data_IF_679789854815
#
_entry.id   IF_679789854815
#
_cell.length_a   1.000
_cell.length_b   1.000
_cell.length_c   1.000
_cell.angle_alpha   90.00
_cell.angle_beta   90.00
_cell.angle_gamma   90.00
#
_symmetry.space_group_name_H-M   'P 1'
#
loop_
_entity.id
_entity.type
_entity.pdbx_description
1 polymer ?
#
# COMPACT_ATOMS: atom_id res chain seq x y z
N UNK A 1 -6.13 16.21 -53.56
CA UNK A 1 -5.51 17.22 -52.73
C UNK A 1 -6.53 16.72 -51.18
N UNK A 2 -5.92 16.69 -50.00
CA UNK A 2 -6.06 16.35 -49.30
C UNK A 2 -6.62 15.47 -48.60
N UNK A 3 -5.32 14.00 -48.16
CA UNK A 3 -4.85 14.36 -46.95
C UNK A 3 -5.84 13.09 -45.82
N UNK A 4 -5.71 11.88 -45.44
CA UNK A 4 -6.61 11.05 -44.31
C UNK A 4 -5.74 12.03 -43.21
N UNK A 5 -6.25 11.38 -42.25
CA UNK A 5 -5.81 11.47 -40.81
C UNK A 5 -6.95 10.58 -39.93
N UNK A 6 -6.26 9.40 -39.70
CA UNK A 6 -6.48 8.67 -38.35
C UNK A 6 -7.01 9.60 -37.27
N UNK A 7 -7.71 9.87 -36.46
CA UNK A 7 -8.34 10.78 -34.88
C UNK A 7 -8.02 9.59 -34.80
N UNK A 8 -6.85 9.11 -34.05
CA UNK A 8 -6.88 8.74 -32.55
C UNK A 8 -7.55 9.37 -31.89
N UNK A 9 -8.47 7.89 -30.83
CA UNK A 9 -9.64 8.49 -30.00
C UNK A 9 -8.08 8.77 -29.03
N UNK A 10 -8.05 9.79 -28.42
CA UNK A 10 -7.72 10.20 -27.02
C UNK A 10 -8.58 10.44 -25.99
N UNK A 11 -8.29 9.25 -25.10
CA UNK A 11 -9.05 8.63 -23.76
C UNK A 11 -9.24 10.27 -22.79
N UNK A 12 -8.65 11.60 -23.02
CA UNK A 12 -9.05 12.99 -22.24
C UNK A 12 -9.41 13.84 -22.76
N UNK A 13 -10.98 13.14 -23.57
CA UNK A 13 -12.02 14.03 -24.09
C UNK A 13 -13.07 13.72 -23.17
N UNK A 14 -13.51 13.20 -22.19
CA UNK A 14 -14.80 12.40 -21.88
C UNK A 14 -15.19 12.83 -20.61
N UNK A 15 -14.85 13.71 -20.05
CA UNK A 15 -14.80 14.77 -18.86
C UNK A 15 -14.79 16.41 -19.20
N UNK A 16 -15.47 16.57 -19.91
CA UNK A 16 -15.86 18.06 -20.31
C UNK A 16 -17.54 18.02 -20.78
N UNK A 17 -18.63 17.75 -19.85
CA UNK A 17 -19.75 17.80 -19.95
C UNK A 17 -21.07 17.05 -19.44
N UNK A 18 -21.32 18.51 -18.30
CA UNK A 18 -22.93 17.69 -17.98
C UNK A 18 -23.23 19.29 -16.62
N UNK A 19 -23.01 20.36 -17.25
CA UNK A 19 -23.71 21.17 -16.84
C UNK A 19 -25.14 21.14 -16.74
N UNK A 20 -25.98 21.16 -15.90
CA UNK A 20 -27.65 22.06 -16.01
C UNK A 20 -28.31 21.24 -16.02
N UNK A 21 -29.38 20.23 -15.01
CA UNK A 21 -30.89 20.61 -14.22
C UNK A 21 -31.03 21.15 -13.36
N UNK A 22 -31.73 21.96 -13.32
CA UNK A 22 -32.60 22.31 -11.78
C UNK A 22 -33.91 21.64 -11.48
N UNK A 23 -33.84 21.04 -10.52
CA UNK A 23 -34.67 20.35 -9.64
C UNK A 23 -34.85 20.23 -8.12
N UNK A 24 -35.65 20.80 -7.48
CA UNK A 24 -35.57 20.93 -5.98
C UNK A 24 -36.35 19.55 -5.66
N UNK A 25 -35.04 19.11 -4.98
CA UNK A 25 -35.74 17.64 -4.62
C UNK A 25 -34.62 17.44 -3.12
N UNK A 26 -34.58 18.15 -2.37
CA UNK A 26 -34.00 18.28 -0.82
C UNK A 26 -33.78 16.29 -0.32
N UNK A 27 -33.26 15.56 -0.61
CA UNK A 27 -33.17 14.15 0.34
C UNK A 27 -32.03 14.70 0.86
N UNK A 28 -32.36 15.29 2.49
CA UNK A 28 -31.42 14.94 3.50
C UNK A 28 -31.56 13.59 3.82
N UNK A 29 -30.34 12.51 3.18
CA UNK A 29 -30.34 11.59 3.59
C UNK A 29 -28.82 11.26 4.44
N UNK A 30 -28.97 12.68 5.37
CA UNK A 30 -27.62 12.60 6.06
C UNK A 30 -28.07 12.36 7.66
N UNK A 31 -28.60 10.91 8.25
CA UNK A 31 -28.09 10.91 9.51
C UNK A 31 -27.99 9.21 9.74
N UNK A 32 -26.07 9.25 10.11
CA UNK A 32 -25.84 8.29 11.49
C UNK A 32 -24.67 9.43 12.23
N UNK A 33 -24.91 10.45 12.52
CA UNK A 33 -24.04 10.84 13.85
C UNK A 33 -23.37 9.77 14.46
N UNK A 34 -22.52 9.00 14.01
CA UNK A 34 -21.83 8.09 14.47
C UNK A 34 -20.92 9.23 15.33
N UNK A 35 -20.97 9.80 16.55
CA UNK A 35 -20.25 10.42 17.50
C UNK A 35 -18.69 9.18 17.43
N UNK A 36 -17.53 9.84 17.38
CA UNK A 36 -16.37 8.72 17.42
C UNK A 36 -16.72 7.82 17.98
N UNK A 37 -16.59 6.68 18.37
CA UNK A 37 -16.44 5.71 18.72
C UNK A 37 -15.17 5.58 19.31
N UNK A 38 -15.03 6.24 20.33
CA UNK A 38 -13.67 5.62 21.35
C UNK A 38 -13.52 4.17 21.35
N UNK A 39 -14.85 3.01 20.39
CA UNK A 39 -14.08 1.70 20.65
C UNK A 39 -12.00 1.57 20.53
N UNK A 40 -12.04 1.25 21.29
CA UNK A 40 -10.71 0.54 21.26
C UNK A 40 -10.51 0.14 20.12
N UNK A 41 -9.36 0.52 19.10
CA UNK A 41 -8.57 -0.09 18.08
C UNK A 41 -8.90 -1.46 18.07
N UNK A 42 -8.79 -2.21 17.36
CA UNK A 42 -9.14 -3.60 17.31
C UNK A 42 -7.23 -3.68 17.37
N UNK A 43 -6.60 -4.72 18.41
CA UNK A 43 -5.39 -4.16 18.68
C UNK A 43 -4.49 -5.02 17.53
N UNK A 44 -4.90 -5.93 16.44
CA UNK A 44 -4.61 -6.15 14.65
C UNK A 44 -4.74 -5.33 14.19
N UNK A 45 -5.14 -3.75 14.44
CA UNK A 45 -4.98 -2.94 13.62
C UNK A 45 -3.90 -2.11 14.32
N UNK A 46 -3.68 -2.03 15.27
CA UNK A 46 -2.61 -1.47 16.17
C UNK A 46 -1.03 -1.83 15.60
N UNK A 47 -0.33 -3.46 16.10
CA UNK A 47 0.03 -4.17 15.36
C UNK A 47 0.48 -4.02 13.59
N UNK A 48 -0.67 -4.16 13.01
CA UNK A 48 0.09 -4.04 11.62
C UNK A 48 0.12 -2.85 11.48
N UNK A 49 -0.38 -1.64 11.75
CA UNK A 49 0.29 -0.73 11.72
C UNK A 49 1.74 -0.63 11.92
N UNK A 50 2.42 -0.91 13.33
CA UNK A 50 3.63 -1.30 13.71
C UNK A 50 4.53 -1.88 12.98
N UNK A 51 4.21 -2.93 12.35
CA UNK A 51 4.69 -3.55 11.62
C UNK A 51 5.04 -3.00 9.91
N UNK A 52 3.80 -2.03 9.24
CA UNK A 52 4.14 -1.55 8.42
C UNK A 52 4.75 -0.46 8.23
N UNK A 53 4.91 0.16 9.60
CA UNK A 53 5.78 1.47 9.49
C UNK A 53 7.26 0.61 9.61
N UNK A 54 7.74 -0.09 10.22
CA UNK A 54 9.32 -1.25 10.47
C UNK A 54 9.32 -1.66 9.42
N UNK A 55 8.52 -2.16 8.16
CA UNK A 55 8.87 -2.80 7.25
C UNK A 55 9.24 -0.89 5.89
N UNK A 56 8.74 -0.12 5.95
CA UNK A 56 8.74 1.47 5.79
C UNK A 56 9.80 1.93 6.02
N UNK A 57 10.70 1.37 7.16
CA UNK A 57 11.91 1.99 7.62
C UNK A 57 13.13 1.47 7.28
N UNK A 58 12.70 0.05 7.10
CA UNK A 58 13.84 -1.20 6.34
C UNK A 58 13.70 -0.57 4.82
N UNK A 59 12.79 -0.47 4.49
CA UNK A 59 12.84 -0.16 2.65
C UNK A 59 13.58 1.74 2.70
N UNK A 60 13.68 2.57 3.28
CA UNK A 60 13.80 3.72 3.61
C UNK A 60 15.42 3.28 3.67
N UNK A 61 15.85 2.54 4.62
CA UNK A 61 17.37 2.27 5.16
C UNK A 61 18.13 1.97 4.19
N UNK A 62 17.59 0.97 3.32
CA UNK A 62 18.03 0.00 1.93
C UNK A 62 18.11 0.70 0.97
N UNK A 63 17.47 1.87 0.80
CA UNK A 63 17.13 3.13 -0.72
C UNK A 63 18.26 3.86 -0.16
N UNK A 64 18.47 4.23 0.92
CA UNK A 64 19.65 5.17 1.47
C UNK A 64 21.08 4.58 1.54
N UNK A 65 21.27 3.49 2.21
CA UNK A 65 22.28 2.72 1.65
C UNK A 65 22.60 2.12 0.30
N UNK A 66 21.99 1.71 -0.42
CA UNK A 66 22.12 1.47 -1.72
C UNK A 66 21.50 2.07 -3.31
N UNK A 67 22.03 3.39 -3.14
CA UNK A 67 20.67 3.98 -4.55
C UNK A 67 20.37 3.48 -5.98
N UNK A 68 21.39 2.47 -5.92
CA UNK A 68 21.34 1.62 -7.42
C UNK A 68 20.25 0.94 -7.69
N UNK A 69 19.53 0.42 -6.12
CA UNK A 69 18.15 -0.35 -5.56
C UNK A 69 16.93 0.73 -6.08
N UNK A 70 16.48 1.94 -5.75
CA UNK A 70 16.05 3.16 -5.49
C UNK A 70 14.81 2.81 -6.76
N UNK A 71 15.13 2.80 -7.76
CA UNK A 71 14.14 2.10 -9.09
C UNK A 71 13.33 1.19 -8.55
N UNK A 72 13.85 0.10 -8.26
CA UNK A 72 13.26 -1.17 -8.08
C UNK A 72 12.63 -1.29 -6.25
N UNK A 73 12.99 -0.58 -6.00
CA UNK A 73 12.20 -0.58 -4.37
C UNK A 73 11.48 0.54 -3.81
N UNK A 74 11.22 1.30 -4.56
CA UNK A 74 10.16 2.85 -4.49
C UNK A 74 9.08 2.25 -4.47
N UNK A 75 8.28 1.53 -5.32
CA UNK A 75 6.92 1.58 -5.95
C UNK A 75 6.78 0.41 -4.62
N UNK A 76 7.59 -0.92 -4.00
CA UNK A 76 7.19 -1.59 -3.11
C UNK A 76 7.40 -0.48 -1.68
N UNK A 77 8.05 0.16 -1.40
CA UNK A 77 7.82 0.85 -0.85
C UNK A 77 6.66 2.07 -0.64
N UNK A 78 5.83 2.86 -1.55
CA UNK A 78 4.82 3.20 -1.83
C UNK A 78 3.69 2.53 -1.50
N UNK A 79 3.93 1.18 -1.95
CA UNK A 79 2.55 0.08 -1.73
C UNK A 79 2.53 -0.13 0.14
N UNK A 80 3.56 -0.23 0.87
CA UNK A 80 3.26 -0.65 2.30
C UNK A 80 3.11 1.16 2.92
N UNK A 81 3.26 1.91 2.55
CA UNK A 81 2.96 3.36 2.98
C UNK A 81 0.81 3.24 2.50
N UNK A 82 0.91 2.93 1.43
CA UNK A 82 -0.71 3.10 0.96
C UNK A 82 -1.36 1.66 2.09
N UNK A 83 -0.94 0.88 2.49
CA UNK A 83 -0.89 -0.22 3.58
C UNK A 83 -1.58 0.46 4.73
N UNK A 84 -0.85 0.68 5.70
CA UNK A 84 -0.45 1.49 6.81
C UNK A 84 -1.24 2.90 6.54
N UNK A 85 -1.73 3.07 5.78
CA UNK A 85 -3.08 4.24 5.80
C UNK A 85 -4.26 3.37 5.59
N UNK A 86 -4.22 2.29 4.80
CA UNK A 86 -4.99 1.58 4.36
C UNK A 86 -5.94 1.20 6.24
N UNK A 87 -4.99 0.71 7.38
CA UNK A 87 -4.86 0.40 8.34
C UNK A 87 -5.56 1.65 9.31
N UNK A 88 -5.08 3.31 9.03
CA UNK A 88 -5.38 4.06 9.35
C UNK A 88 -4.56 4.89 9.82
N UNK A 89 -3.26 4.68 9.93
CA UNK A 89 -1.60 5.08 10.29
C UNK A 89 -1.12 5.71 9.03
N UNK A 90 -0.64 7.05 9.34
CA UNK A 90 0.17 7.74 8.54
C UNK A 90 1.80 7.09 9.04
N UNK A 91 2.09 6.66 7.49
CA UNK A 91 3.80 6.37 7.24
C UNK A 91 4.90 7.61 7.48
N UNK A 92 5.40 7.45 8.63
CA UNK A 92 6.44 8.12 9.33
C UNK A 92 7.65 7.42 8.99
N UNK A 93 8.72 8.75 8.50
CA UNK A 93 10.38 8.52 8.60
C UNK A 93 10.93 7.86 10.11
N UNK A 94 11.22 6.86 9.40
CA UNK A 94 11.91 6.27 10.71
C UNK A 94 13.35 5.59 10.23
N UNK A 95 14.03 5.76 11.29
CA UNK A 95 15.25 4.86 11.12
C UNK A 95 15.67 3.57 11.29
N UNK A 96 15.95 2.81 10.48
CA UNK A 96 16.16 0.80 10.74
C UNK A 96 17.58 1.22 10.07
N UNK A 97 18.38 -0.26 11.16
CA UNK A 97 19.60 -0.11 10.85
C UNK A 97 19.89 -1.34 9.43
N UNK A 98 20.48 -1.17 8.57
CA UNK A 98 21.10 -1.64 7.76
C UNK A 98 21.73 -2.65 7.81
N UNK A 99 21.27 -4.15 7.84
CA UNK A 99 21.83 -5.16 7.75
C UNK A 99 22.45 -6.08 6.39
N UNK A 100 22.86 -5.71 5.59
CA UNK A 100 23.21 -6.12 4.40
C UNK A 100 24.71 -5.43 4.13
N UNK A 101 25.72 -5.92 3.82
CA UNK A 101 26.96 -5.98 3.28
C UNK A 101 26.80 -5.35 1.59
N UNK A 102 26.29 -5.63 0.73
CA UNK A 102 26.03 -5.28 -0.55
C UNK A 102 24.11 -5.68 -1.28
N UNK A 103 24.55 -4.93 -2.12
CA UNK A 103 22.96 -5.30 -2.92
C UNK A 103 22.08 -6.33 -2.91
N UNK A 104 22.91 -7.55 -3.67
CA UNK A 104 22.28 -8.31 -3.43
C UNK A 104 21.69 -9.14 -2.32
N UNK A 105 22.87 -8.99 -0.96
CA UNK A 105 22.15 -9.17 0.11
C UNK A 105 21.38 -8.62 1.08
N UNK A 106 21.23 -7.13 0.18
CA UNK A 106 19.98 -6.52 0.47
C UNK A 106 18.38 -6.92 -0.06
N UNK A 107 18.42 -7.61 -1.28
CA UNK A 107 17.51 -7.72 -2.09
C UNK A 107 17.00 -9.03 -1.28
N UNK A 108 18.04 -10.30 -0.47
CA UNK A 108 17.56 -11.43 -0.24
C UNK A 108 17.05 -11.35 1.32
N UNK A 109 17.60 -10.07 1.85
CA UNK A 109 17.10 -9.61 3.11
C UNK A 109 15.87 -9.08 3.34
N UNK A 110 15.50 -8.20 1.99
CA UNK A 110 13.53 -8.17 2.08
C UNK A 110 12.80 -8.87 1.36
N UNK A 111 13.44 -9.74 0.95
CA UNK A 111 12.89 -10.72 0.78
C UNK A 111 11.96 -11.31 1.54
N UNK A 112 13.02 -11.74 2.41
CA UNK A 112 12.81 -12.69 4.10
C UNK A 112 11.77 -11.48 4.38
N UNK A 113 12.13 -10.76 4.42
CA UNK A 113 11.24 -9.70 5.25
C UNK A 113 9.24 -9.43 4.89
N UNK A 114 9.11 -9.78 3.66
CA UNK A 114 8.03 -9.94 2.64
C UNK A 114 7.65 -11.25 3.24
N UNK A 115 7.76 -12.15 3.15
CA UNK A 115 7.71 -13.72 3.40
C UNK A 115 7.22 -13.65 4.78
N UNK A 116 8.35 -13.14 5.66
CA UNK A 116 7.67 -12.91 7.40
C UNK A 116 6.67 -11.98 7.48
N UNK A 117 6.23 -11.31 6.89
CA UNK A 117 5.23 -10.14 7.06
C UNK A 117 4.22 -10.94 6.22
N UNK A 118 3.82 -11.19 5.17
CA UNK A 118 2.79 -12.23 4.60
C UNK A 118 2.43 -12.83 6.08
N UNK A 119 3.63 -13.93 6.31
CA UNK A 119 2.84 -15.06 7.17
C UNK A 119 2.55 -14.30 8.77
N UNK A 120 2.86 -12.81 9.22
CA UNK A 120 2.19 -12.58 9.95
C UNK A 120 1.13 -11.91 9.92
N UNK A 121 0.56 -11.31 8.81
CA UNK A 121 -0.67 -11.11 8.21
C UNK A 121 -1.84 -11.83 8.35
N UNK A 122 -1.19 -12.79 7.67
CA UNK A 122 -1.97 -14.52 7.40
C UNK A 122 -2.27 -14.84 8.75
N UNK A 123 -1.62 -14.79 10.16
CA UNK A 123 -2.09 -14.96 11.51
C UNK A 123 -3.28 -13.83 11.63
N UNK A 124 -2.65 -12.29 12.23
CA UNK A 124 -3.09 -11.17 12.43
C UNK A 124 -4.64 -11.16 11.71
N UNK A 125 -4.87 -11.96 10.38
CA UNK A 125 -6.17 -11.56 10.00
C UNK A 125 -7.23 -12.83 10.10
N UNK A 126 -7.14 -13.52 10.61
CA UNK A 126 -7.61 -15.08 11.74
C UNK A 126 -7.86 -14.88 13.27
N UNK A 127 -6.69 -13.52 13.70
CA UNK A 127 -7.22 -12.98 15.13
C UNK A 127 -8.18 -11.21 15.19
N UNK A 128 -8.10 -10.68 13.93
CA UNK A 128 -9.24 -9.89 14.30
C UNK A 128 -10.64 -10.42 13.96
N UNK A 129 -11.17 -9.34 14.83
CA UNK A 129 -12.73 -9.15 15.54
C UNK A 129 -13.68 -9.05 14.57
N UNK A 130 -12.96 -7.98 13.69
CA UNK A 130 -13.99 -7.26 12.58
C UNK A 130 -14.00 -7.75 11.38
N UNK A 131 -15.03 -7.92 10.60
CA UNK A 131 -14.72 -8.68 9.46
C UNK A 131 -13.85 -8.03 8.18
N UNK A 132 -14.42 -6.67 8.25
CA UNK A 132 -13.51 -5.81 7.46
C UNK A 132 -12.00 -5.52 7.57
N UNK A 133 -11.94 -5.28 8.93
CA UNK A 133 -10.38 -5.51 9.02
C UNK A 133 -9.71 -6.83 8.72
N UNK A 134 -10.70 -7.80 9.42
CA UNK A 134 -9.51 -9.48 8.97
C UNK A 134 -9.19 -9.31 7.11
N UNK A 135 -10.29 -8.62 6.08
CA UNK A 135 -10.59 -9.01 5.12
C UNK A 135 -9.34 -7.91 4.13
N UNK A 136 -9.29 -6.98 5.14
CA UNK A 136 -7.90 -6.13 5.10
C UNK A 136 -6.57 -6.77 5.14
N UNK A 137 -6.57 -7.19 6.15
CA UNK A 137 -5.32 -7.53 6.60
C UNK A 137 -4.99 -9.11 5.80
N UNK A 138 -5.40 -9.76 5.04
CA UNK A 138 -5.75 -10.68 4.18
C UNK A 138 -5.26 -10.76 2.67
N UNK A 139 -5.81 -8.94 2.60
CA UNK A 139 -5.48 -8.52 1.59
C UNK A 139 -3.94 -8.14 0.83
N UNK A 140 -3.34 -7.21 2.34
CA UNK A 140 -2.29 -6.76 2.42
C UNK A 140 -1.08 -8.02 2.84
N UNK A 141 -1.38 -9.43 3.23
CA UNK A 141 -0.80 -10.18 3.37
C UNK A 141 -0.31 -11.01 2.02
N UNK A 142 -1.64 -11.11 1.24
CA UNK A 142 -1.60 -11.76 -0.10
C UNK A 142 -0.60 -10.45 -1.13
N UNK A 143 -0.68 -9.04 -0.80
CA UNK A 143 0.15 -8.44 -1.62
C UNK A 143 1.50 -8.76 -1.13
N UNK A 144 1.69 -8.40 0.20
CA UNK A 144 3.39 -9.09 0.84
C UNK A 144 3.79 -10.08 0.01
N UNK A 145 3.31 -11.13 -0.33
CA UNK A 145 3.33 -12.31 -0.46
C UNK A 145 3.58 -12.36 -2.12
N UNK A 146 3.78 -11.68 -2.45
CA UNK A 146 3.58 -11.18 -4.04
C UNK A 146 5.18 -10.16 -4.51
N UNK A 147 5.45 -9.52 -2.97
CA UNK A 147 6.89 -8.60 -3.12
C UNK A 147 7.85 -9.60 -3.37
N UNK A 148 7.85 -10.89 -2.18
CA UNK A 148 9.04 -11.73 -2.13
C UNK A 148 9.37 -12.13 -3.28
N UNK A 149 8.82 -12.88 -4.59
CA UNK A 149 8.78 -13.33 -5.29
C UNK A 149 9.57 -12.04 -6.50
N UNK A 150 8.55 -10.83 -6.52
CA UNK A 150 9.42 -9.58 -7.19
C UNK A 150 10.78 -8.82 -6.85
N UNK A 151 10.99 -9.44 -5.61
CA UNK A 151 12.78 -9.19 -5.17
C UNK A 151 13.33 -10.16 -5.76
N UNK A 152 13.27 -11.32 -5.66
CA UNK A 152 13.93 -12.80 -5.93
C UNK A 152 14.28 -12.23 -7.32
N UNK A 153 13.42 -11.90 -8.58
CA UNK A 153 13.91 -11.80 -9.54
C UNK A 153 14.74 -11.00 -9.87
N UNK A 154 15.39 -9.66 -9.08
CA UNK A 154 16.24 -8.93 -9.21
C UNK A 154 17.67 -9.29 -8.89
N UNK A 155 17.65 -10.90 -8.12
CA UNK A 155 18.94 -11.36 -8.27
C UNK A 155 18.95 -12.35 -9.06
N UNK A 156 18.20 -12.63 -9.93
CA UNK A 156 18.33 -13.02 -11.53
C UNK A 156 18.90 -12.41 -12.34
N UNK A 157 19.14 -11.06 -12.65
CA UNK A 157 19.30 -10.08 -13.40
C UNK A 157 20.63 -9.59 -13.07
#
# INVERSE_FOLDING_TARGET
MHVGVDQAISRRAVLIGATGIAGAGILTACTTGAEPSTAAADPVSAEVAGAEQSLIAQYQAFITAFPELSADLTPLLEQHADHAKAIGVKATATSAPVAAADARTAIAVLADAERAAAKARRASCVAATDQGLARLVALIAASEASHAPALTRLLAT
#
